data_IF_822240229301
#
_entry.id   IF_822240229301
#
_cell.length_a   1.000
_cell.length_b   1.000
_cell.length_c   1.000
_cell.angle_alpha   90.00
_cell.angle_beta   90.00
_cell.angle_gamma   90.00
#
_symmetry.space_group_name_H-M   'P 1'
#
loop_
_entity.id
_entity.type
_entity.pdbx_description
1 polymer ?
#
# COMPACT_ATOMS: atom_id res chain seq x y z
N UNK A 1 25.37 1.48 -10.02
CA UNK A 1 25.51 1.21 -11.16
C UNK A 1 24.56 2.22 -12.23
N UNK A 2 24.89 2.60 -13.31
CA UNK A 2 24.39 3.58 -14.08
C UNK A 2 22.97 3.17 -14.35
N UNK A 3 21.99 4.48 -14.44
CA UNK A 3 20.22 4.12 -14.18
C UNK A 3 19.75 4.13 -15.92
N UNK A 4 19.80 2.88 -16.29
CA UNK A 4 19.15 3.21 -18.17
C UNK A 4 17.24 3.48 -18.22
N UNK A 5 16.66 3.75 -16.96
CA UNK A 5 15.26 4.30 -16.80
C UNK A 5 15.70 6.19 -16.58
N UNK A 6 14.55 6.36 -17.41
CA UNK A 6 14.28 7.95 -17.74
C UNK A 6 13.08 7.90 -17.09
N UNK A 7 12.73 9.06 -16.73
CA UNK A 7 11.26 9.22 -15.71
C UNK A 7 11.64 10.62 -16.34
N UNK A 8 10.09 10.97 -16.91
CA UNK A 8 9.51 11.60 -18.19
C UNK A 8 8.10 12.52 -17.13
N UNK A 9 8.30 13.49 -16.96
CA UNK A 9 7.38 14.58 -16.68
C UNK A 9 5.97 15.17 -17.64
N UNK A 10 5.23 15.49 -16.62
CA UNK A 10 4.95 17.01 -17.68
C UNK A 10 4.05 16.55 -19.15
N UNK A 11 3.64 15.29 -19.23
CA UNK A 11 2.76 14.77 -20.39
C UNK A 11 1.46 15.56 -20.24
N UNK A 12 0.94 15.35 -21.76
CA UNK A 12 -0.50 15.75 -21.34
C UNK A 12 -1.02 14.13 -21.25
N UNK A 13 -2.07 14.57 -20.27
CA UNK A 13 -2.83 14.16 -19.71
C UNK A 13 -4.44 13.48 -20.25
N UNK A 14 -4.78 14.32 -21.21
CA UNK A 14 -6.15 14.44 -22.53
C UNK A 14 -5.89 13.32 -23.28
N UNK A 15 -4.87 12.72 -23.68
CA UNK A 15 -4.48 11.99 -24.56
C UNK A 15 -4.89 10.40 -24.20
N UNK A 16 -5.04 9.43 -25.46
CA UNK A 16 -5.07 8.16 -24.99
C UNK A 16 -3.85 7.26 -24.26
N UNK A 17 -4.35 6.55 -23.25
CA UNK A 17 -2.89 5.76 -23.28
C UNK A 17 -1.89 5.10 -24.47
N UNK A 18 -2.81 4.22 -25.41
CA UNK A 18 -1.85 3.66 -25.98
C UNK A 18 -1.35 4.53 -27.35
N UNK A 19 -1.76 5.64 -27.58
CA UNK A 19 -1.31 6.67 -28.56
C UNK A 19 0.03 7.48 -27.61
N UNK A 20 -0.18 7.77 -26.38
CA UNK A 20 0.94 8.40 -25.57
C UNK A 20 2.67 7.34 -25.83
N UNK A 21 2.13 6.11 -24.83
CA UNK A 21 2.84 5.14 -25.17
C UNK A 21 3.52 4.87 -26.82
N UNK A 22 2.50 4.96 -27.71
CA UNK A 22 3.72 4.67 -29.59
C UNK A 22 4.08 5.88 -29.67
N UNK A 23 3.47 6.92 -28.96
CA UNK A 23 4.26 8.55 -29.22
C UNK A 23 5.92 8.81 -29.29
N UNK A 24 5.63 7.94 -27.47
CA UNK A 24 7.34 7.92 -26.64
C UNK A 24 7.91 7.21 -26.80
N UNK A 25 7.40 5.59 -27.42
CA UNK A 25 8.30 4.86 -28.34
C UNK A 25 8.96 5.26 -29.33
N UNK A 26 8.67 6.19 -29.98
CA UNK A 26 8.75 6.69 -31.46
C UNK A 26 9.75 7.68 -31.20
N UNK A 27 9.61 8.87 -30.33
CA UNK A 27 10.64 9.95 -29.86
C UNK A 27 11.75 9.42 -29.14
N UNK A 28 11.53 8.19 -28.17
CA UNK A 28 12.84 7.61 -27.33
C UNK A 28 13.60 6.69 -28.32
N UNK A 29 12.88 6.24 -29.27
CA UNK A 29 13.72 5.18 -30.18
C UNK A 29 14.67 5.70 -31.35
N UNK A 30 14.83 7.08 -30.85
CA UNK A 30 16.36 7.49 -31.95
C UNK A 30 17.63 7.64 -30.81
N UNK A 31 17.34 7.73 -29.78
CA UNK A 31 18.43 7.38 -28.88
C UNK A 31 18.86 6.16 -28.36
N UNK A 32 18.31 5.49 -28.89
CA UNK A 32 18.57 3.74 -28.56
C UNK A 32 17.50 2.63 -28.08
N UNK A 33 17.68 1.64 -28.07
CA UNK A 33 16.34 0.40 -28.02
C UNK A 33 15.65 0.50 -26.58
N UNK A 34 14.84 1.00 -26.49
CA UNK A 34 13.60 1.08 -25.41
C UNK A 34 12.76 -0.44 -25.43
N UNK A 35 13.29 -1.02 -24.35
CA UNK A 35 13.06 -2.51 -23.72
C UNK A 35 11.52 -1.74 -23.13
N UNK A 36 10.65 -0.91 -22.78
CA UNK A 36 9.98 -1.11 -21.66
C UNK A 36 9.61 0.30 -21.83
N UNK A 37 8.22 0.99 -21.48
CA UNK A 37 7.56 2.23 -21.43
C UNK A 37 6.06 1.99 -19.98
N UNK A 38 6.74 2.42 -19.02
CA UNK A 38 5.33 2.33 -18.09
C UNK A 38 5.15 3.73 -17.79
N UNK A 39 3.63 3.78 -18.30
CA UNK A 39 2.92 4.87 -18.26
C UNK A 39 1.55 4.48 -17.48
N UNK A 40 0.81 5.76 -16.78
CA UNK A 40 0.24 4.90 -15.83
C UNK A 40 -1.10 6.57 -15.86
N UNK A 41 -2.53 6.33 -15.80
CA UNK A 41 -3.28 7.36 -15.73
C UNK A 41 -3.82 7.37 -14.36
N UNK A 42 -3.45 7.09 -13.24
CA UNK A 42 -3.91 7.06 -11.74
C UNK A 42 -3.66 8.62 -11.75
N UNK A 43 -4.79 8.92 -10.15
CA UNK A 43 -4.33 10.49 -10.31
C UNK A 43 -2.99 10.88 -9.73
N UNK A 44 -2.51 10.08 -8.75
CA UNK A 44 -0.92 10.12 -8.31
C UNK A 44 0.11 10.36 -9.57
N UNK A 45 -0.18 9.66 -10.87
CA UNK A 45 0.51 9.21 -11.72
C UNK A 45 0.45 9.44 -13.10
N UNK A 46 -0.60 10.05 -12.94
CA UNK A 46 -1.27 11.31 -14.56
C UNK A 46 -0.07 11.96 -15.21
N UNK A 47 0.38 12.16 -16.39
CA UNK A 47 1.16 13.19 -16.71
C UNK A 47 2.78 12.54 -16.63
N UNK A 48 2.54 11.22 -16.31
CA UNK A 48 3.98 10.63 -15.89
C UNK A 48 4.34 9.24 -16.79
N UNK A 49 5.44 8.89 -17.32
CA UNK A 49 6.47 7.80 -17.46
C UNK A 49 7.33 7.39 -17.18
N UNK A 50 7.68 6.33 -17.60
CA UNK A 50 9.05 5.72 -17.06
C UNK A 50 9.20 4.64 -18.45
N UNK A 51 10.92 5.48 -19.11
CA UNK A 51 11.05 5.13 -20.77
C UNK A 51 12.45 3.66 -20.08
N UNK A 52 12.63 2.85 -20.38
CA UNK A 52 13.65 1.98 -19.56
C UNK A 52 14.37 1.40 -20.79
N UNK A 53 15.48 1.72 -21.21
CA UNK A 53 16.66 1.20 -22.37
C UNK A 53 17.75 0.55 -21.52
N UNK A 54 17.95 -0.30 -22.79
CA UNK A 54 18.85 -1.33 -22.46
C UNK A 54 20.20 -0.35 -22.02
N UNK A 55 20.85 0.56 -22.49
CA UNK A 55 22.09 0.91 -22.09
C UNK A 55 21.35 2.36 -21.20
N UNK A 56 22.72 2.37 -20.03
CA UNK A 56 22.68 3.84 -19.64
C UNK A 56 23.08 5.15 -19.90
N UNK A 57 24.06 4.86 -21.55
CA UNK A 57 24.57 5.83 -21.94
C UNK A 57 23.17 6.58 -23.14
N UNK A 58 22.35 5.48 -23.76
CA UNK A 58 20.69 6.07 -24.38
C UNK A 58 20.08 6.61 -23.16
N UNK A 59 20.17 5.96 -21.85
CA UNK A 59 19.00 7.19 -20.89
C UNK A 59 19.55 8.22 -21.09
N UNK A 60 21.02 8.41 -20.70
CA UNK A 60 22.12 10.17 -20.68
C UNK A 60 21.39 10.54 -22.38
N UNK A 61 21.69 10.60 -23.02
CA UNK A 61 22.03 11.12 -24.39
C UNK A 61 20.17 11.53 -24.43
N UNK A 62 19.46 10.64 -24.29
CA UNK A 62 17.71 11.02 -24.48
C UNK A 62 17.68 12.28 -23.70
N UNK A 63 18.04 12.39 -21.99
CA UNK A 63 17.73 13.46 -20.96
C UNK A 63 18.30 14.50 -21.60
N UNK A 64 19.86 14.58 -22.29
CA UNK A 64 20.47 15.89 -22.67
C UNK A 64 19.34 16.13 -24.08
N UNK A 65 18.87 15.51 -24.97
CA UNK A 65 19.12 16.26 -26.23
C UNK A 65 17.13 16.45 -26.32
N UNK A 66 16.38 16.12 -25.76
CA UNK A 66 15.14 16.12 -25.77
C UNK A 66 14.43 16.60 -24.31
N UNK A 67 14.80 16.70 -23.12
CA UNK A 67 14.67 17.60 -22.05
C UNK A 67 13.77 18.89 -22.69
N UNK A 68 12.51 18.81 -22.47
CA UNK A 68 11.85 20.40 -22.53
C UNK A 68 11.11 20.29 -24.02
N UNK A 69 11.32 18.73 -24.67
CA UNK A 69 10.65 18.86 -26.00
C UNK A 69 9.32 18.66 -25.95
N UNK A 70 8.30 19.48 -27.02
CA UNK A 70 6.63 19.45 -26.91
C UNK A 70 6.41 18.36 -27.46
N UNK A 71 5.51 17.83 -26.55
CA UNK A 71 4.47 16.56 -27.18
C UNK A 71 3.13 16.62 -26.43
N UNK A 72 2.54 16.88 -27.92
CA UNK A 72 0.80 17.04 -27.43
C UNK A 72 0.96 18.07 -27.10
N UNK A 73 1.79 19.64 -27.39
CA UNK A 73 1.61 21.01 -26.82
C UNK A 73 1.91 21.24 -25.53
N UNK A 74 2.58 20.31 -25.04
CA UNK A 74 3.16 20.23 -23.54
C UNK A 74 4.62 19.86 -23.60
N UNK A 75 5.86 21.01 -23.01
CA UNK A 75 7.29 20.53 -22.74
C UNK A 75 7.40 19.43 -21.96
N UNK A 76 7.83 17.95 -22.55
CA UNK A 76 7.92 16.84 -21.34
C UNK A 76 9.77 17.39 -20.91
N UNK A 77 9.62 17.11 -19.22
CA UNK A 77 10.56 17.45 -18.61
C UNK A 77 11.19 15.65 -18.17
N UNK A 78 12.31 15.73 -18.26
CA UNK A 78 12.90 14.36 -18.47
C UNK A 78 14.45 14.49 -17.05
N UNK A 79 14.23 13.31 -16.89
CA UNK A 79 15.37 13.39 -15.41
C UNK A 79 15.43 11.41 -15.55
N UNK A 80 16.67 11.70 -14.95
CA UNK A 80 17.34 9.57 -13.85
C UNK A 80 16.11 8.95 -13.17
N UNK A 81 15.28 8.06 -13.50
CA UNK A 81 14.68 6.83 -12.38
C UNK A 81 15.25 7.32 -11.03
N UNK A 82 14.38 7.16 -10.05
CA UNK A 82 15.10 7.13 -8.68
C UNK A 82 15.74 5.65 -8.23
N UNK A 83 15.16 4.94 -8.88
CA UNK A 83 15.48 3.39 -8.71
C UNK A 83 15.19 2.66 -10.11
N UNK A 84 16.13 1.41 -9.78
CA UNK A 84 16.13 0.54 -11.06
C UNK A 84 14.69 0.25 -11.87
N UNK A 85 14.43 0.20 -13.07
CA UNK A 85 13.21 -0.71 -13.59
C UNK A 85 13.17 -2.25 -13.26
N UNK A 86 12.02 -2.82 -12.93
CA UNK A 86 11.88 -3.90 -12.77
C UNK A 86 12.70 -4.99 -13.95
N UNK A 87 12.34 -4.68 -15.05
CA UNK A 87 12.66 -5.15 -16.46
C UNK A 87 14.21 -5.06 -16.38
N UNK A 88 15.13 -3.83 -16.30
CA UNK A 88 16.41 -3.49 -16.49
C UNK A 88 16.94 -4.19 -15.55
N UNK A 89 16.09 -4.94 -13.88
CA UNK A 89 17.07 -6.08 -13.40
C UNK A 89 16.98 -7.28 -13.74
N UNK A 90 15.55 -7.62 -14.41
CA UNK A 90 15.53 -8.94 -15.43
C UNK A 90 16.30 -8.69 -16.30
N UNK A 91 17.12 -7.91 -17.28
CA UNK A 91 17.93 -8.31 -18.53
C UNK A 91 19.47 -8.23 -17.79
N UNK A 92 19.55 -7.43 -16.63
CA UNK A 92 21.01 -7.82 -16.39
C UNK A 92 21.07 -8.47 -15.43
N UNK A 93 20.14 -9.40 -15.18
CA UNK A 93 20.70 -10.09 -13.51
C UNK A 93 20.27 -11.65 -13.62
N UNK A 94 21.22 -12.55 -12.18
CA UNK A 94 20.49 -14.25 -12.89
C UNK A 94 19.32 -14.15 -11.95
N UNK A 95 18.31 -15.19 -12.22
CA UNK A 95 17.12 -14.87 -11.75
C UNK A 95 17.06 -14.77 -10.28
N UNK A 96 17.77 -15.29 -9.60
CA UNK A 96 17.67 -14.66 -7.90
C UNK A 96 17.44 -13.10 -7.38
N UNK A 97 18.80 -12.89 -8.08
CA UNK A 97 18.48 -10.89 -8.04
C UNK A 97 17.51 -10.44 -8.48
N UNK A 98 16.87 -10.63 -9.31
CA UNK A 98 15.54 -9.90 -9.54
C UNK A 98 14.27 -10.51 -8.55
N UNK A 99 14.53 -11.73 -7.94
CA UNK A 99 12.96 -12.02 -7.22
C UNK A 99 13.85 -11.13 -5.82
N UNK A 100 15.17 -11.15 -5.53
CA UNK A 100 15.73 -10.17 -4.14
C UNK A 100 15.19 -8.79 -4.39
N UNK A 101 15.67 -8.04 -6.31
CA UNK A 101 15.09 -7.04 -6.39
C UNK A 101 13.57 -6.58 -6.01
N UNK A 102 12.84 -7.43 -6.41
CA UNK A 102 11.48 -7.46 -6.36
C UNK A 102 10.82 -7.34 -4.77
N UNK A 103 11.70 -8.16 -4.42
CA UNK A 103 11.12 -8.21 -2.72
C UNK A 103 12.08 -6.70 -2.12
N UNK A 104 12.88 -6.29 -2.35
CA UNK A 104 13.23 -5.01 -1.54
C UNK A 104 13.00 -3.93 -2.28
N UNK A 105 12.22 -4.18 -3.16
CA UNK A 105 11.44 -2.93 -4.02
C UNK A 105 10.06 -2.97 -3.18
N UNK A 106 9.51 -4.08 -3.32
CA UNK A 106 8.02 -4.29 -2.60
C UNK A 106 8.40 -3.83 -0.89
N UNK A 107 9.95 -4.36 -0.15
CA UNK A 107 9.54 -4.01 1.08
C UNK A 107 10.23 -2.52 1.55
N UNK A 108 10.87 -1.70 0.43
CA UNK A 108 11.13 -0.44 0.11
C UNK A 108 10.03 0.48 -0.01
N UNK A 109 9.08 0.06 -0.92
CA UNK A 109 8.14 1.13 -1.24
C UNK A 109 7.12 0.64 0.41
N UNK A 110 7.60 -0.56 0.91
CA UNK A 110 6.57 -0.66 2.38
C UNK A 110 7.41 0.15 3.29
N UNK A 111 8.49 0.23 3.17
CA UNK A 111 9.40 1.03 4.40
C UNK A 111 9.10 2.75 4.19
N UNK A 112 9.12 3.45 3.07
CA UNK A 112 9.34 4.69 2.38
C UNK A 112 7.63 5.22 2.45
N UNK A 113 6.91 3.85 2.38
CA UNK A 113 5.23 4.07 3.13
C UNK A 113 5.40 4.56 4.24
N UNK A 114 6.04 3.70 4.88
CA UNK A 114 6.42 3.47 6.82
C UNK A 114 6.65 4.76 7.50
N UNK A 115 7.64 5.26 6.87
CA UNK A 115 8.58 6.40 7.42
C UNK A 115 7.86 7.73 6.68
N UNK A 116 6.91 8.36 5.76
CA UNK A 116 6.69 9.26 5.36
C UNK A 116 5.24 9.37 6.28
N UNK A 117 4.80 8.41 6.89
CA UNK A 117 4.22 8.76 8.26
C UNK A 117 4.07 8.77 9.65
N UNK A 118 5.28 9.00 9.91
CA UNK A 118 6.19 9.67 11.38
C UNK A 118 5.93 10.99 11.43
N UNK A 119 5.76 11.44 12.32
CA UNK A 119 5.57 13.64 12.52
C UNK A 119 7.08 13.73 12.83
N UNK A 120 7.11 14.83 12.36
CA UNK A 120 8.48 15.64 12.46
C UNK A 120 9.05 15.97 13.62
N UNK A 121 8.75 15.74 14.76
CA UNK A 121 9.30 15.91 15.77
C UNK A 121 10.77 14.76 16.52
N UNK A 122 11.08 14.33 15.13
CA UNK A 122 12.35 13.52 16.01
C UNK A 122 13.01 14.26 15.01
N UNK A 123 13.52 15.27 14.36
CA UNK A 123 15.20 15.66 13.55
C UNK A 123 15.70 16.41 14.96
N UNK A 124 16.48 15.76 15.64
CA UNK A 124 17.79 16.13 15.78
C UNK A 124 18.44 14.77 16.41
N UNK A 125 20.21 14.63 16.25
CA UNK A 125 20.95 13.98 16.98
C UNK A 125 20.67 12.78 16.58
N UNK A 126 21.96 12.25 15.62
CA UNK A 126 22.83 10.91 15.82
C UNK A 126 22.62 9.92 14.66
N UNK A 127 23.33 9.50 13.93
CA UNK A 127 24.23 8.16 13.53
C UNK A 127 25.10 8.37 14.88
N UNK A 128 24.68 7.07 15.83
CA UNK A 128 25.49 5.97 16.20
C UNK A 128 24.97 4.92 16.94
N UNK A 129 25.37 3.69 16.29
CA UNK A 129 25.17 2.61 17.33
C UNK A 129 23.67 1.62 17.32
N UNK A 130 23.56 0.71 16.71
CA UNK A 130 22.46 -0.06 16.83
C UNK A 130 22.99 -1.36 17.49
N UNK A 131 24.43 -1.71 18.08
CA UNK A 131 24.77 -3.01 18.06
C UNK A 131 24.89 -3.00 19.90
N UNK A 132 24.43 -1.83 20.51
CA UNK A 132 24.25 -2.27 22.38
C UNK A 132 22.83 -2.33 22.73
N UNK A 133 21.89 -2.38 21.80
CA UNK A 133 20.53 -2.43 22.65
C UNK A 133 20.18 -4.06 22.38
N UNK A 134 20.98 -4.97 21.59
CA UNK A 134 21.13 -6.47 21.60
C UNK A 134 20.98 -7.13 22.99
N UNK A 135 22.67 -6.64 23.25
CA UNK A 135 23.37 -7.11 24.47
C UNK A 135 22.08 -7.19 25.68
N UNK A 136 22.14 -5.84 25.60
CA UNK A 136 21.25 -5.73 27.20
C UNK A 136 19.88 -6.13 27.40
N UNK A 137 19.23 -6.92 26.46
CA UNK A 137 18.06 -7.91 26.45
C UNK A 137 18.70 -9.03 27.07
N UNK A 138 19.81 -9.82 26.80
CA UNK A 138 20.19 -10.65 26.52
C UNK A 138 20.74 -11.27 28.14
N UNK A 139 21.03 -10.06 28.65
CA UNK A 139 21.30 -10.46 29.82
C UNK A 139 20.35 -10.10 30.79
N UNK A 140 18.72 -9.58 31.00
CA UNK A 140 17.85 -9.69 31.77
C UNK A 140 17.23 -11.29 31.78
N UNK A 141 17.12 -12.04 30.71
CA UNK A 141 16.68 -13.55 30.35
C UNK A 141 17.35 -14.19 31.08
N UNK A 142 18.47 -14.31 31.80
CA UNK A 142 19.04 -15.38 32.80
C UNK A 142 18.77 -14.97 34.60
N UNK A 143 18.37 -14.24 34.99
CA UNK A 143 18.23 -13.77 36.20
C UNK A 143 16.65 -14.58 36.40
N UNK A 144 15.76 -14.86 35.97
CA UNK A 144 14.79 -15.44 36.24
C UNK A 144 13.88 -16.88 36.18
N UNK A 145 15.66 -17.48 35.41
CA UNK A 145 15.13 -19.11 35.70
C UNK A 145 15.96 -20.02 36.92
N UNK A 146 15.73 -19.59 38.00
CA UNK A 146 15.86 -20.57 39.18
C UNK A 146 14.70 -20.69 40.32
N UNK A 147 14.04 -21.79 40.35
CA UNK A 147 13.00 -21.88 41.39
C UNK A 147 11.84 -22.50 40.51
N UNK A 148 11.78 -23.55 39.93
CA UNK A 148 10.84 -24.33 40.67
C UNK A 148 9.04 -24.20 41.22
N UNK A 149 8.28 -25.25 39.84
CA UNK A 149 8.35 -26.61 39.66
C UNK A 149 6.98 -27.35 39.43
N UNK A 150 7.11 -28.59 39.04
CA UNK A 150 5.96 -29.48 39.07
C UNK A 150 4.55 -29.29 38.44
N UNK A 151 4.31 -30.37 37.52
CA UNK A 151 4.34 -31.35 36.98
C UNK A 151 2.78 -31.81 36.36
N UNK A 152 2.89 -32.58 35.43
CA UNK A 152 1.76 -33.77 34.62
C UNK A 152 1.33 -33.17 33.60
N UNK A 153 0.77 -34.03 32.98
CA UNK A 153 1.29 -35.15 31.57
C UNK A 153 0.16 -35.73 30.83
N UNK A 154 0.98 -36.08 30.09
CA UNK A 154 -0.25 -37.06 28.64
C UNK A 154 -0.79 -36.07 27.49
N UNK A 155 0.12 -36.49 26.25
CA UNK A 155 -0.29 -37.29 25.15
C UNK A 155 -1.42 -36.75 23.95
N UNK A 156 -1.49 -37.99 22.54
CA UNK A 156 -0.65 -37.13 21.48
C UNK A 156 -0.95 -36.91 20.52
N UNK A 157 -0.40 -36.79 19.51
CA UNK A 157 -0.58 -37.23 17.89
C UNK A 157 -1.71 -36.63 16.97
N UNK A 158 -0.67 -36.33 15.53
CA UNK A 158 -0.67 -36.79 14.44
C UNK A 158 -1.12 -35.75 12.99
N UNK A 159 -0.24 -35.62 12.17
CA UNK A 159 -0.46 -35.51 10.41
C UNK A 159 -1.45 -35.18 10.22
N UNK A 160 -1.67 -34.22 9.32
CA UNK A 160 -1.13 -34.70 7.74
C UNK A 160 -1.80 -33.20 7.05
N UNK A 161 -1.40 -33.25 5.35
CA UNK A 161 -0.93 -32.33 4.38
C UNK A 161 -2.38 -32.60 3.23
N UNK A 162 -2.06 -31.26 2.88
CA UNK A 162 -2.68 -31.69 1.19
C UNK A 162 -2.95 -30.23 0.65
N UNK A 163 -2.60 -29.67 -0.36
CA UNK A 163 -2.38 -29.89 -1.44
C UNK A 163 -3.56 -29.03 -2.41
N UNK A 164 -3.07 -28.30 -3.49
CA UNK A 164 -4.11 -27.94 -4.62
C UNK A 164 -4.71 -26.29 -4.69
N UNK A 165 -4.01 -26.37 -5.75
CA UNK A 165 -3.96 -24.83 -6.91
C UNK A 165 -5.68 -25.09 -7.69
N UNK A 166 -6.30 -23.90 -7.67
CA UNK A 166 -7.02 -23.92 -8.97
C UNK A 166 -7.36 -23.07 -8.94
N UNK A 167 -7.42 -21.63 -9.86
CA UNK A 167 -7.80 -20.51 -10.48
C UNK A 167 -9.61 -20.12 -10.88
N UNK A 168 -9.88 -19.20 -10.17
CA UNK A 168 -11.41 -18.60 -10.95
C UNK A 168 -11.07 -17.25 -10.42
N UNK A 169 -11.23 -16.12 -12.06
CA UNK A 169 -11.27 -14.93 -11.21
C UNK A 169 -12.80 -14.73 -11.08
N UNK A 170 -12.77 -13.24 -9.91
CA UNK A 170 -13.40 -12.24 -10.20
C UNK A 170 -13.76 -11.58 -8.68
N UNK A 171 -13.20 -10.44 -8.82
CA UNK A 171 -13.66 -9.20 -8.13
C UNK A 171 -13.48 -9.17 -6.21
N UNK A 172 -12.38 -8.92 -5.63
CA UNK A 172 -12.45 -8.74 -4.73
C UNK A 172 -11.41 -7.25 -3.94
N UNK A 173 -12.43 -6.14 -4.33
CA UNK A 173 -11.64 -4.86 -4.31
C UNK A 173 -11.47 -4.77 -2.79
N UNK A 174 -10.91 -4.27 -2.46
CA UNK A 174 -10.26 -3.21 -1.64
C UNK A 174 -10.42 -3.36 -0.08
N UNK A 175 -10.70 -4.38 0.07
CA UNK A 175 -10.45 -5.09 1.86
C UNK A 175 -9.58 -4.06 2.55
N UNK A 176 -8.03 -4.32 2.36
CA UNK A 176 -6.88 -4.18 3.11
C UNK A 176 -6.18 -2.75 3.23
N UNK A 177 -6.93 -1.64 2.29
CA UNK A 177 -6.43 -0.51 2.39
C UNK A 177 -7.32 0.89 3.37
N UNK A 178 -8.70 -0.27 3.96
CA UNK A 178 -9.63 0.70 4.94
C UNK A 178 -9.23 0.65 6.44
N UNK A 179 -8.21 -0.29 6.45
CA UNK A 179 -7.75 -1.33 8.13
C UNK A 179 -6.96 0.03 8.50
N UNK A 180 -6.02 0.70 7.59
CA UNK A 180 -5.59 1.92 8.40
C UNK A 180 -5.56 3.53 8.44
N UNK A 181 -7.05 3.29 8.20
CA UNK A 181 -7.59 4.73 9.21
C UNK A 181 -7.26 4.94 10.22
N UNK A 182 -6.57 6.77 10.66
CA UNK A 182 -6.57 6.76 12.00
C UNK A 182 -7.86 6.99 12.54
N UNK A 183 -7.69 6.36 13.83
CA UNK A 183 -8.91 6.36 15.15
C UNK A 183 -9.44 7.69 14.50
N UNK A 184 -10.90 7.59 14.60
CA UNK A 184 -11.77 8.46 14.84
C UNK A 184 -12.90 8.32 15.51
N UNK A 185 -13.92 9.25 15.72
CA UNK A 185 -14.91 9.10 17.07
C UNK A 185 -15.46 9.17 15.59
N UNK A 186 -15.81 9.15 14.84
CA UNK A 186 -17.00 8.59 13.56
C UNK A 186 -16.42 7.34 12.77
N UNK A 187 -17.21 6.25 12.89
CA UNK A 187 -17.46 5.03 12.12
C UNK A 187 -18.10 4.82 10.78
N UNK A 188 -17.23 4.54 9.54
CA UNK A 188 -18.15 4.08 8.36
C UNK A 188 -18.49 2.67 8.43
N UNK A 189 -19.66 2.56 8.22
CA UNK A 189 -20.24 1.00 7.78
C UNK A 189 -20.96 1.32 6.76
N UNK A 190 -20.38 0.40 6.35
CA UNK A 190 -20.69 -0.25 4.47
C UNK A 190 -21.55 -1.51 4.59
N UNK A 191 -22.20 -2.02 3.30
CA UNK A 191 -22.34 -3.32 2.76
C UNK A 191 -23.62 -3.89 3.82
N UNK A 192 -24.53 -3.27 4.60
CA UNK A 192 -25.53 -3.35 5.48
C UNK A 192 -26.50 -3.80 4.78
N UNK A 193 -27.90 -4.76 4.78
CA UNK A 193 -28.94 -4.65 4.01
C UNK A 193 -29.97 -3.53 4.11
N UNK A 194 -30.82 -3.44 3.20
CA UNK A 194 -31.94 -2.28 3.38
C UNK A 194 -32.49 -2.03 4.48
N UNK A 195 -33.29 -3.58 4.84
CA UNK A 195 -34.15 -3.68 6.28
C UNK A 195 -33.28 -3.16 7.47
N UNK A 196 -32.49 -2.95 7.59
CA UNK A 196 -31.30 -2.36 9.25
C UNK A 196 -31.61 -0.84 8.85
N UNK A 197 -32.73 -0.61 9.37
CA UNK A 197 -32.94 0.64 9.32
C UNK A 197 -31.76 1.71 10.76
N UNK A 198 -32.30 2.79 11.28
CA UNK A 198 -31.25 3.85 12.01
C UNK A 198 -31.56 2.70 13.93
N UNK A 199 -33.09 2.49 14.20
CA UNK A 199 -32.87 2.30 15.27
C UNK A 199 -31.90 0.28 15.87
N UNK A 200 -31.97 -0.27 14.50
CA UNK A 200 -31.07 -1.50 14.43
C UNK A 200 -30.00 -1.30 14.87
N UNK A 201 -28.97 -0.18 13.70
CA UNK A 201 -28.21 0.25 14.09
C UNK A 201 -27.55 0.83 15.29
N UNK A 202 -28.72 1.68 15.80
CA UNK A 202 -28.55 2.12 17.12
C UNK A 202 -28.65 0.96 18.09
N UNK A 203 -29.50 0.27 18.20
CA UNK A 203 -28.57 -0.93 19.30
C UNK A 203 -28.32 -1.87 19.19
N UNK A 204 -27.51 -2.18 17.67
CA UNK A 204 -25.38 -2.94 17.40
C UNK A 204 -24.64 -1.41 18.28
N UNK A 205 -24.78 -0.48 17.33
CA UNK A 205 -23.61 0.34 18.15
C UNK A 205 -23.82 1.43 19.36
N UNK A 206 -24.72 1.17 20.01
CA UNK A 206 -24.89 1.80 21.50
C UNK A 206 -24.50 0.85 22.43
N UNK A 207 -24.64 -0.44 22.56
CA UNK A 207 -23.73 -1.29 23.50
C UNK A 207 -22.88 -1.31 23.64
N UNK A 208 -21.76 0.14 22.96
CA UNK A 208 -20.63 0.69 23.39
C UNK A 208 -20.40 2.01 23.46
N UNK A 209 -19.86 2.07 24.82
CA UNK A 209 -19.49 3.15 25.55
C UNK A 209 -18.95 4.68 24.04
N UNK A 210 -19.71 5.64 24.85
CA UNK A 210 -19.78 7.08 23.96
C UNK A 210 -20.39 7.01 22.90
N UNK A 211 -21.56 5.98 22.82
CA UNK A 211 -22.52 6.53 21.56
C UNK A 211 -23.06 7.81 21.65
N UNK A 212 -23.14 8.82 20.50
CA UNK A 212 -23.63 9.79 20.21
C UNK A 212 -25.02 9.70 18.88
N UNK A 213 -24.47 9.10 17.77
CA UNK A 213 -25.56 9.26 17.10
C UNK A 213 -25.49 7.72 15.90
N UNK A 214 -26.19 7.90 14.79
CA UNK A 214 -26.12 7.00 13.55
C UNK A 214 -26.84 7.79 12.42
N UNK A 215 -26.25 8.09 11.07
CA UNK A 215 -26.55 9.23 10.27
C UNK A 215 -26.68 8.24 8.85
N UNK A 216 -28.09 8.30 8.38
CA UNK A 216 -27.96 7.00 7.35
C UNK A 216 -27.52 8.35 5.86
N UNK A 217 -26.93 7.91 5.00
CA UNK A 217 -26.19 9.15 3.92
C UNK A 217 -27.97 8.82 2.64
N UNK A 218 -28.29 10.12 2.66
CA UNK A 218 -29.56 10.18 1.71
C UNK A 218 -28.89 10.12 0.23
N UNK A 219 -29.69 9.17 -0.81
CA UNK A 219 -28.90 8.63 -1.90
C UNK A 219 -28.19 7.38 -1.92
N UNK A 220 -27.61 6.74 -0.85
CA UNK A 220 -26.93 5.83 -1.30
C UNK A 220 -27.13 4.67 0.16
N UNK A 221 -27.77 3.79 -0.37
CA UNK A 221 -28.33 2.71 0.17
C UNK A 221 -27.04 1.79 1.02
N UNK A 222 -27.33 1.02 2.09
CA UNK A 222 -26.03 0.38 2.82
C UNK A 222 -24.63 0.78 3.14
N UNK A 223 -25.12 2.23 3.66
CA UNK A 223 -23.70 3.12 3.96
C UNK A 223 -24.28 3.96 5.01
N UNK A 224 -23.66 4.09 6.61
CA UNK A 224 -24.24 4.66 7.41
C UNK A 224 -23.27 5.35 8.69
N UNK A 225 -23.15 6.38 8.67
CA UNK A 225 -21.64 6.86 9.70
C UNK A 225 -22.65 6.77 11.13
N UNK A 226 -21.89 5.98 12.35
CA UNK A 226 -21.67 6.20 13.63
C UNK A 226 -20.96 6.76 14.42
N UNK A 227 -21.38 7.95 14.72
CA UNK A 227 -20.51 9.29 16.10
C UNK A 227 -20.59 8.91 17.22
N UNK A 228 -18.88 8.61 17.94
CA UNK A 228 -18.86 8.36 19.10
C UNK A 228 -18.62 9.70 19.83
N UNK A 229 -18.46 10.22 21.12
CA UNK A 229 -18.15 10.97 21.42
C UNK A 229 -16.34 10.56 22.15
N UNK A 230 -16.20 9.79 22.17
CA UNK A 230 -14.79 9.51 22.29
C UNK A 230 -13.83 8.42 21.37
N UNK A 231 -12.41 8.94 21.12
CA UNK A 231 -12.29 7.80 19.71
C UNK A 231 -12.15 6.07 20.44
N UNK A 232 -12.41 6.46 22.12
CA UNK A 232 -11.69 4.17 22.11
C UNK A 232 -13.45 3.81 22.26
N UNK A 233 -14.29 4.47 22.06
CA UNK A 233 -15.56 3.45 21.92
C UNK A 233 -15.54 3.65 20.74
N UNK A 234 -15.64 4.39 19.62
CA UNK A 234 -15.29 4.12 18.55
C UNK A 234 -14.16 2.80 17.82
N UNK A 235 -13.30 3.07 18.59
CA UNK A 235 -12.18 1.63 18.24
C UNK A 235 -12.76 0.27 18.96
N UNK A 236 -13.40 0.57 20.15
CA UNK A 236 -13.78 -0.86 20.33
C UNK A 236 -15.07 -1.53 19.89
N UNK A 237 -15.96 -0.08 19.64
CA UNK A 237 -17.22 -1.03 18.63
C UNK A 237 -16.45 -1.01 16.92
N UNK A 238 -15.84 -0.47 16.62
CA UNK A 238 -15.30 -1.54 15.43
C UNK A 238 -14.66 -2.63 15.56
N UNK A 239 -13.55 -2.92 16.53
CA UNK A 239 -13.18 -4.43 16.47
C UNK A 239 -14.25 -4.89 16.95
N UNK A 240 -15.11 -5.21 17.81
CA UNK A 240 -16.39 -5.73 17.84
C UNK A 240 -17.55 -5.75 16.47
N UNK A 241 -17.62 -5.17 15.70
CA UNK A 241 -18.75 -4.81 14.91
C UNK A 241 -17.99 -4.90 13.39
N UNK A 242 -16.70 -4.90 12.96
CA UNK A 242 -16.25 -5.05 11.66
C UNK A 242 -16.28 -6.80 11.41
N UNK A 243 -16.40 -7.02 10.45
CA UNK A 243 -17.06 -8.53 9.80
C UNK A 243 -18.35 -9.08 10.54
N UNK A 244 -18.88 -8.32 11.32
CA UNK A 244 -20.02 -9.05 11.65
C UNK A 244 -21.69 -9.65 10.44
N UNK A 245 -21.52 -10.40 10.88
CA UNK A 245 -23.07 -11.01 9.43
C UNK A 245 -23.75 -10.64 9.76
N UNK A 246 -24.73 -9.29 8.76
CA UNK A 246 -25.64 -8.85 8.77
C UNK A 246 -26.25 -9.13 7.61
N UNK A 247 -26.80 -10.21 8.27
CA UNK A 247 -27.91 -10.95 6.52
C UNK A 247 -26.73 -11.97 5.99
N UNK A 248 -27.27 -11.63 4.62
CA UNK A 248 -25.78 -12.44 3.65
C UNK A 248 -24.67 -12.10 3.39
N UNK A 249 -24.05 -10.79 4.00
CA UNK A 249 -23.20 -10.33 3.11
C UNK A 249 -22.39 -9.66 4.78
N UNK A 250 -21.36 -9.86 4.94
CA UNK A 250 -20.12 -9.04 6.33
C UNK A 250 -20.33 -7.46 6.16
N UNK A 251 -20.77 -6.78 7.06
CA UNK A 251 -20.81 -5.49 7.18
C UNK A 251 -19.30 -5.02 7.33
N UNK A 252 -19.10 -4.00 6.57
CA UNK A 252 -17.51 -3.61 6.80
C UNK A 252 -17.35 -1.95 7.37
N UNK A 253 -16.91 -2.27 8.49
CA UNK A 253 -16.83 -1.16 10.05
C UNK A 253 -15.39 -0.51 9.40
N UNK A 254 -15.05 0.78 9.38
CA UNK A 254 -14.12 1.77 9.30
C UNK A 254 -14.40 3.30 9.93
N UNK A 255 -12.72 3.78 10.13
CA UNK A 255 -13.25 5.31 10.83
C UNK A 255 -13.24 6.25 9.14
N UNK A 256 -13.95 6.74 9.93
CA UNK A 256 -14.16 8.21 8.80
C UNK A 256 -13.27 8.91 8.28
N UNK A 257 -12.75 8.51 7.11
CA UNK A 257 -11.52 9.43 6.35
C UNK A 257 -12.18 10.77 6.54
N UNK A 258 -11.16 11.57 7.32
CA UNK A 258 -10.92 12.83 7.03
C UNK A 258 -10.58 13.98 5.90
#
# INVERSE_FOLDING_TARGET
>A
MPISTVYVQNLEERVKLDALVDALRTVFAEFGNVVDIVAKKNLRAKGQAFVVYDSPESAQDAINEIDGFELFGKPMKLAFARTQSDKTVELKGNREELEQHKRHRQAEKGIIISISHLPSSLTSAGHIDKRKALESAEEQRQINKRGSGSVNDNRPAKAAKSSGLKSTSATASGSVLDEFLPPNKILFVQNFPEDYDIETLTSVFGRFDGFREVRLVPGRRGIAFVEYEAEQGAITAKENTAGLHLGDKPIKVTYQRQ
#
